data_IF_444875009163
#
_entry.id   IF_444875009163
#
_cell.length_a   1.000
_cell.length_b   1.000
_cell.length_c   1.000
_cell.angle_alpha   90.00
_cell.angle_beta   90.00
_cell.angle_gamma   90.00
#
_symmetry.space_group_name_H-M   'P 1'
#
loop_
_entity.id
_entity.type
_entity.pdbx_description
1 polymer ?
#
# COMPACT_ATOMS: atom_id res chain seq x y z
N UNK A 1 28.78 14.60 -13.15
CA UNK A 1 29.67 15.02 -11.85
C UNK A 1 30.85 15.00 -11.32
N UNK A 2 31.59 13.96 -11.05
CA UNK A 2 33.17 13.82 -10.80
C UNK A 2 33.76 14.60 -12.06
N UNK A 3 33.86 14.53 -13.52
CA UNK A 3 34.16 15.49 -14.60
C UNK A 3 34.31 16.81 -14.01
N UNK A 4 33.20 17.43 -13.55
CA UNK A 4 33.10 18.71 -13.52
C UNK A 4 33.51 18.88 -11.85
N UNK A 5 33.41 18.67 -10.94
CA UNK A 5 33.69 19.07 -9.80
C UNK A 5 35.25 18.36 -9.08
N UNK A 6 35.41 17.22 -9.16
CA UNK A 6 36.93 16.55 -9.34
C UNK A 6 38.19 16.76 -10.21
N UNK A 7 37.46 17.07 -11.52
CA UNK A 7 38.93 16.97 -12.75
C UNK A 7 38.24 18.51 -13.42
N UNK A 8 37.53 19.49 -12.97
CA UNK A 8 37.24 20.64 -13.34
C UNK A 8 36.81 21.32 -15.26
N UNK A 9 36.11 19.64 -15.06
CA UNK A 9 36.11 20.00 -16.79
C UNK A 9 34.58 20.95 -16.82
N UNK A 10 34.70 21.36 -18.49
CA UNK A 10 33.61 22.91 -18.08
C UNK A 10 32.18 21.98 -18.60
N UNK A 11 31.38 22.42 -18.57
CA UNK A 11 29.94 22.26 -17.81
C UNK A 11 30.05 21.50 -20.12
N UNK A 12 29.78 22.90 -20.67
CA UNK A 12 29.18 22.26 -22.52
C UNK A 12 30.15 21.58 -22.87
N UNK A 13 31.22 20.67 -22.45
CA UNK A 13 32.47 19.64 -22.44
C UNK A 13 31.49 18.23 -22.46
N UNK A 14 31.08 18.47 -20.68
CA UNK A 14 30.71 17.29 -20.45
C UNK A 14 28.86 17.08 -20.71
N UNK A 15 28.10 18.51 -21.32
CA UNK A 15 27.02 18.29 -22.18
C UNK A 15 27.30 17.63 -23.24
N UNK A 16 27.92 17.79 -24.12
CA UNK A 16 28.62 17.42 -25.25
C UNK A 16 28.78 16.04 -25.84
N UNK A 17 29.80 15.22 -24.56
CA UNK A 17 30.69 13.97 -24.60
C UNK A 17 29.64 12.92 -24.07
N UNK A 18 28.85 13.49 -22.85
CA UNK A 18 27.53 12.95 -22.47
C UNK A 18 25.91 12.77 -23.20
N UNK A 19 26.00 13.75 -24.16
CA UNK A 19 24.87 13.94 -24.43
C UNK A 19 23.62 14.46 -23.43
N UNK A 20 23.82 14.79 -22.40
CA UNK A 20 22.86 15.56 -21.48
C UNK A 20 22.24 17.02 -21.76
N UNK A 21 21.17 17.35 -21.40
CA UNK A 21 20.99 18.58 -21.60
C UNK A 21 21.57 19.79 -20.53
N UNK A 22 22.18 20.68 -20.61
CA UNK A 22 22.55 21.50 -19.43
C UNK A 22 21.77 21.96 -18.23
N UNK A 23 20.66 22.11 -18.42
CA UNK A 23 19.42 22.12 -17.21
C UNK A 23 19.97 21.35 -16.17
N UNK A 24 19.72 19.62 -16.85
CA UNK A 24 19.98 18.64 -16.00
C UNK A 24 21.46 18.76 -15.31
N UNK A 25 22.47 19.20 -16.01
CA UNK A 25 23.65 19.30 -15.10
C UNK A 25 23.59 20.21 -14.25
N UNK A 26 23.10 21.66 -14.36
CA UNK A 26 22.55 22.24 -13.45
C UNK A 26 21.90 22.17 -12.11
N UNK A 27 20.94 21.22 -12.00
CA UNK A 27 20.25 20.48 -11.41
C UNK A 27 20.82 19.74 -10.18
N UNK A 28 21.66 18.53 -11.20
CA UNK A 28 23.01 17.89 -10.27
C UNK A 28 23.98 18.40 -9.84
N UNK A 29 24.48 19.66 -10.27
CA UNK A 29 25.59 20.74 -9.46
C UNK A 29 24.54 21.44 -8.08
N UNK A 30 23.93 21.71 -8.47
CA UNK A 30 22.28 22.13 -7.47
C UNK A 30 22.34 21.41 -5.94
N UNK A 31 21.84 20.13 -6.35
CA UNK A 31 21.54 18.82 -5.30
C UNK A 31 23.14 18.71 -4.75
N UNK A 32 24.42 18.42 -5.66
CA UNK A 32 25.51 18.15 -5.48
C UNK A 32 25.88 19.74 -4.47
N UNK A 33 25.76 20.80 -4.78
CA UNK A 33 26.12 21.94 -3.84
C UNK A 33 25.29 21.80 -2.31
N UNK A 34 23.89 21.52 -2.12
CA UNK A 34 23.24 21.29 -1.25
C UNK A 34 23.48 20.06 -0.52
N UNK A 35 23.82 18.97 -1.14
CA UNK A 35 24.16 17.90 0.31
C UNK A 35 25.24 17.01 -0.35
N UNK A 36 26.33 17.68 -1.08
CA UNK A 36 27.86 16.59 -1.58
C UNK A 36 26.91 15.27 -2.76
N UNK A 37 27.44 14.47 -2.08
CA UNK A 37 27.33 13.20 -3.01
C UNK A 37 26.45 12.29 -3.01
N UNK A 38 25.64 12.32 -1.47
CA UNK A 38 24.48 11.53 -0.95
C UNK A 38 22.93 12.43 -1.43
N UNK A 39 22.87 13.57 -1.88
CA UNK A 39 22.22 14.50 -2.22
C UNK A 39 21.42 14.03 -4.02
N UNK A 40 22.87 13.46 -4.76
CA UNK A 40 22.90 12.43 -5.90
C UNK A 40 22.37 11.31 -5.85
N UNK A 41 22.30 10.29 -4.46
CA UNK A 41 21.47 9.35 -4.50
C UNK A 41 19.96 9.38 -4.95
N UNK A 42 19.79 8.58 -5.89
CA UNK A 42 18.32 8.25 -6.45
C UNK A 42 17.68 7.82 -4.80
N UNK A 43 16.46 8.43 -4.56
CA UNK A 43 15.82 7.81 -3.13
C UNK A 43 14.51 7.46 -3.90
N UNK A 44 13.99 6.52 -2.94
CA UNK A 44 12.99 6.01 -3.48
C UNK A 44 12.07 6.71 -3.68
N UNK A 45 11.36 6.92 -4.77
CA UNK A 45 10.29 7.51 -4.95
C UNK A 45 9.01 6.93 -4.18
N UNK A 46 8.83 7.81 -2.80
CA UNK A 46 7.29 8.01 -2.45
C UNK A 46 6.26 8.26 -3.54
N UNK A 47 5.59 6.66 -3.96
CA UNK A 47 4.32 7.22 -4.47
C UNK A 47 2.94 8.17 -3.63
N UNK A 48 1.86 8.36 -3.95
CA UNK A 48 0.82 9.09 -3.46
C UNK A 48 0.43 9.00 -1.67
N UNK A 49 0.49 9.77 -1.30
CA UNK A 49 0.83 9.08 0.42
C UNK A 49 -0.43 8.20 0.41
N UNK A 50 -0.38 7.20 1.52
CA UNK A 50 -1.39 5.98 1.54
C UNK A 50 -3.00 7.38 2.32
N UNK A 51 -4.25 7.05 2.40
CA UNK A 51 -5.17 7.18 2.86
C UNK A 51 -5.35 6.74 3.99
N UNK A 52 -4.75 5.30 4.89
CA UNK A 52 -4.95 5.19 6.09
C UNK A 52 -3.63 4.71 6.60
N UNK A 53 -3.62 5.68 7.66
CA UNK A 53 -2.82 5.57 8.74
C UNK A 53 -2.24 4.11 9.66
N UNK A 54 -1.35 4.68 10.10
CA UNK A 54 -1.15 3.03 10.98
C UNK A 54 -2.00 2.87 12.23
N UNK A 55 -2.43 4.10 12.60
CA UNK A 55 -3.99 3.80 13.50
C UNK A 55 -5.02 3.20 13.40
N UNK A 56 -5.29 3.57 11.98
CA UNK A 56 -6.74 3.00 11.11
C UNK A 56 -6.00 1.79 10.71
N UNK A 57 -4.85 0.96 10.50
CA UNK A 57 -4.81 -0.28 10.31
C UNK A 57 -4.71 -0.79 11.27
N UNK A 58 -4.36 -0.27 12.47
CA UNK A 58 -4.70 -0.88 14.00
C UNK A 58 -6.44 -1.43 14.58
N UNK A 59 -6.93 -0.10 14.62
CA UNK A 59 -8.16 -0.21 14.97
C UNK A 59 -9.20 -1.22 13.74
N UNK A 60 -8.87 -1.66 12.28
CA UNK A 60 -9.64 -2.49 11.10
C UNK A 60 -9.34 -3.42 11.75
N UNK A 61 -7.87 -4.02 12.28
CA UNK A 61 -7.75 -5.13 12.56
C UNK A 61 -8.37 -5.92 13.70
N UNK A 62 -8.00 -4.45 14.76
CA UNK A 62 -9.38 -5.19 16.21
C UNK A 62 -10.87 -5.28 15.48
N UNK A 63 -11.14 -4.45 15.04
CA UNK A 63 -13.03 -4.89 14.55
C UNK A 63 -12.85 -5.85 14.02
N UNK A 64 -12.19 -5.89 12.98
CA UNK A 64 -12.52 -7.15 12.25
C UNK A 64 -12.25 -8.93 13.19
N UNK A 65 -11.09 -8.70 13.97
CA UNK A 65 -10.81 -10.08 14.88
C UNK A 65 -11.42 -10.18 16.09
N UNK A 66 -12.12 -8.92 16.81
CA UNK A 66 -12.49 -9.22 18.14
C UNK A 66 -14.35 -8.63 17.86
N UNK A 67 -14.13 -7.97 16.89
CA UNK A 67 -15.75 -7.40 16.36
C UNK A 67 -17.04 -8.42 15.87
N UNK A 68 -18.35 -8.58 16.07
CA UNK A 68 -18.74 -9.22 15.63
C UNK A 68 -19.49 -8.09 14.79
N UNK A 69 -20.11 -8.78 13.29
CA UNK A 69 -20.32 -7.94 11.85
C UNK A 69 -21.70 -8.28 12.26
N UNK A 70 -22.48 -8.37 13.35
CA UNK A 70 -23.70 -8.49 13.62
C UNK A 70 -23.95 -7.28 14.21
N UNK A 71 -22.94 -6.26 14.86
CA UNK A 71 -23.18 -4.96 15.79
C UNK A 71 -22.91 -4.08 14.93
N UNK A 72 -23.01 -4.02 13.44
CA UNK A 72 -22.96 -3.36 12.33
C UNK A 72 -24.68 -3.48 11.18
N UNK A 73 -25.42 -4.30 11.56
CA UNK A 73 -26.97 -4.58 10.95
C UNK A 73 -26.71 -5.35 9.80
N UNK A 74 -25.54 -6.26 9.66
CA UNK A 74 -25.48 -6.90 8.35
C UNK A 74 -26.50 -8.02 8.50
N UNK A 75 -27.01 -8.78 7.33
CA UNK A 75 -28.02 -10.04 7.64
C UNK A 75 -27.28 -11.60 7.48
N UNK A 76 -25.92 -11.22 7.82
CA UNK A 76 -25.18 -12.09 8.14
C UNK A 76 -23.99 -12.19 8.74
N UNK A 77 -23.50 -13.23 9.77
CA UNK A 77 -22.44 -13.02 10.60
C UNK A 77 -21.00 -12.98 10.26
N UNK A 78 -21.06 -12.56 8.45
CA UNK A 78 -19.94 -13.10 8.00
C UNK A 78 -19.20 -11.34 7.64
N UNK A 79 -18.08 -10.97 7.78
CA UNK A 79 -16.83 -10.22 7.45
C UNK A 79 -16.60 -10.18 5.41
N UNK A 80 -18.27 -9.20 5.13
CA UNK A 80 -17.57 -9.07 3.77
C UNK A 80 -16.91 -8.04 3.42
N UNK A 81 -16.19 -7.78 1.59
CA UNK A 81 -15.45 -6.62 1.46
C UNK A 81 -16.65 -5.28 1.52
N UNK A 82 -17.62 -5.30 1.45
CA UNK A 82 -18.97 -4.61 1.13
C UNK A 82 -19.17 -4.23 2.82
N UNK A 83 -19.50 -4.89 3.65
CA UNK A 83 -19.49 -4.58 4.99
C UNK A 83 -18.66 -3.75 5.44
N UNK A 84 -17.14 -4.16 5.41
CA UNK A 84 -16.03 -3.44 5.49
C UNK A 84 -15.41 -2.37 5.05
N UNK A 85 -16.20 -1.91 3.85
CA UNK A 85 -15.82 -0.75 3.01
C UNK A 85 -16.82 0.04 3.71
N UNK A 86 -18.11 -0.47 4.16
CA UNK A 86 -19.47 0.54 4.93
C UNK A 86 -19.00 0.95 5.92
N UNK A 87 -18.20 0.42 6.72
CA UNK A 87 -17.89 0.10 8.19
C UNK A 87 -16.51 1.04 7.99
N UNK A 88 -15.45 1.27 7.14
CA UNK A 88 -14.65 2.39 7.04
C UNK A 88 -14.97 3.61 6.52
N UNK A 89 -15.80 3.36 5.37
CA UNK A 89 -16.44 5.14 5.55
C UNK A 89 -17.36 5.30 7.26
N UNK A 90 -17.82 4.68 7.60
CA UNK A 90 -18.60 5.18 8.45
C UNK A 90 -17.98 6.02 9.83
N UNK A 91 -17.17 5.38 9.81
CA UNK A 91 -16.18 5.22 11.54
C UNK A 91 -14.83 6.27 11.11
N UNK A 92 -14.42 5.96 9.62
CA UNK A 92 -13.20 6.47 9.73
C UNK A 92 -13.00 7.95 8.72
N UNK A 93 -14.04 7.91 7.59
CA UNK A 93 -14.82 8.68 6.66
C UNK A 93 -13.56 8.31 5.42
N UNK A 94 -13.28 7.42 5.31
CA UNK A 94 -12.30 7.79 4.32
C UNK A 94 -12.51 6.32 3.04
N UNK A 95 -12.99 7.13 1.70
CA UNK A 95 -13.60 6.30 1.09
C UNK A 95 -12.76 5.00 0.15
N UNK A 96 -12.96 4.20 0.37
CA UNK A 96 -11.67 2.84 -0.25
C UNK A 96 -12.30 2.06 -1.49
N UNK A 97 -11.75 1.48 -2.43
CA UNK A 97 -12.94 0.90 -2.96
C UNK A 97 -12.43 -0.76 -2.73
N UNK A 98 -13.24 -1.45 -3.20
CA UNK A 98 -13.53 -2.97 -2.75
C UNK A 98 -11.86 -3.86 -2.84
N UNK A 99 -11.37 -3.78 -3.88
CA UNK A 99 -9.86 -4.06 -4.15
C UNK A 99 -8.91 -3.37 -3.53
N UNK A 100 -9.21 -2.43 -3.04
CA UNK A 100 -8.12 -1.61 -2.28
C UNK A 100 -8.55 -2.43 -0.62
N UNK A 101 -9.54 -2.68 0.03
CA UNK A 101 -10.07 -3.12 1.29
C UNK A 101 -9.39 -4.47 1.36
N UNK A 102 -9.57 -5.31 -0.01
CA UNK A 102 -9.10 -6.66 -0.01
C UNK A 102 -7.37 -6.68 0.31
N UNK A 103 -7.02 -5.56 -0.61
CA UNK A 103 -5.39 -5.60 -0.22
C UNK A 103 -4.72 -5.48 1.23
N UNK A 104 -5.81 -4.22 1.45
CA UNK A 104 -5.71 -3.59 3.32
C UNK A 104 -5.64 -5.17 4.11
N UNK A 105 -6.75 -5.84 3.83
CA UNK A 105 -6.78 -6.96 4.50
C UNK A 105 -5.96 -7.54 4.36
N UNK A 106 -5.16 -8.18 3.28
CA UNK A 106 -3.79 -8.80 3.15
C UNK A 106 -2.56 -8.64 3.69
N UNK A 107 -2.55 -7.07 3.41
CA UNK A 107 -1.46 -6.05 4.65
C UNK A 107 -1.40 -6.84 5.89
N UNK A 108 -2.76 -6.69 6.57
CA UNK A 108 -2.92 -7.15 7.95
C UNK A 108 -3.02 -8.62 8.29
N UNK A 109 -2.65 -9.86 7.00
CA UNK A 109 -2.54 -11.02 7.19
C UNK A 109 -3.82 -11.41 7.31
N UNK A 110 -5.16 -11.13 7.23
CA UNK A 110 -5.91 -11.31 7.13
C UNK A 110 -6.68 -12.04 5.72
N UNK A 111 -6.90 -13.56 5.53
CA UNK A 111 -7.74 -13.75 4.08
C UNK A 111 -8.65 -14.52 4.21
N UNK A 112 -9.73 -14.29 2.87
CA UNK A 112 -10.56 -14.70 2.85
C UNK A 112 -10.77 -15.66 3.58
N UNK A 113 -11.88 -15.93 3.96
CA UNK A 113 -12.42 -17.27 4.90
C UNK A 113 -13.85 -17.89 3.98
N UNK A 114 -14.27 -18.90 3.14
CA UNK A 114 -15.00 -19.52 2.57
C UNK A 114 -15.73 -20.69 3.41
N UNK A 115 -17.35 -20.48 3.55
CA UNK A 115 -17.26 -21.43 4.27
C UNK A 115 -17.58 -23.11 3.02
N UNK A 116 -17.16 -23.89 3.59
CA UNK A 116 -17.30 -25.31 2.79
C UNK A 116 -18.73 -25.85 2.82
N UNK A 117 -19.13 -25.97 1.93
CA UNK A 117 -20.40 -26.46 1.86
C UNK A 117 -20.85 -27.98 2.18
N UNK A 118 -19.79 -28.91 1.96
CA UNK A 118 -19.80 -29.88 2.43
C UNK A 118 -18.37 -30.35 3.13
N UNK A 119 -18.57 -30.95 4.87
CA UNK A 119 -17.96 -30.78 6.02
C UNK A 119 -17.12 -32.45 4.87
N UNK A 120 -15.81 -32.45 5.15
CA UNK A 120 -15.03 -33.46 4.40
C UNK A 120 -15.13 -34.65 5.69
N UNK A 121 -15.85 -34.16 7.21
CA UNK A 121 -16.14 -35.55 8.02
C UNK A 121 -17.75 -35.93 8.03
N UNK A 122 -18.10 -35.51 6.75
CA UNK A 122 -19.72 -35.61 6.97
C UNK A 122 -19.98 -36.89 6.27
N UNK A 123 -20.82 -37.53 7.31
CA UNK A 123 -20.84 -39.04 7.03
C UNK A 123 -22.21 -38.88 6.03
N UNK A 124 -22.37 -39.56 4.78
CA UNK A 124 -23.73 -39.87 4.22
C UNK A 124 -24.73 -40.35 4.57
N UNK A 125 -24.30 -41.06 5.13
CA UNK A 125 -25.25 -42.05 5.86
C UNK A 125 -26.33 -41.25 6.74
N UNK A 126 -25.37 -40.37 7.52
CA UNK A 126 -26.26 -39.30 9.15
C UNK A 126 -26.69 -38.66 8.64
N UNK A 127 -26.54 -37.94 7.06
CA UNK A 127 -27.16 -36.77 6.65
C UNK A 127 -29.04 -37.42 5.93
N UNK A 128 -29.11 -38.63 5.71
CA UNK A 128 -30.26 -39.39 5.34
C UNK A 128 -31.01 -39.45 6.23
N UNK A 129 -30.81 -39.43 7.70
CA UNK A 129 -31.55 -39.65 8.23
C UNK A 129 -32.05 -38.26 9.25
N UNK A 130 -31.85 -37.03 8.60
CA UNK A 130 -32.34 -35.64 8.97
C UNK A 130 -33.54 -35.73 8.08
#
# INVERSE_FOLDING_TARGET
MEAIVIRHEPVHLVKRIYNIPERTIFNWLSLYRSGGWDALKEQARSGRPRKISAGDMQWIYNAVTMGNPMNYQFDFCLWTLNAMRALIQKELDIKLSKSSVSRLLGHLGLSPQRPIYKSYKQDPKKIKQY
#
